data_IF_619727454799
#
_entry.id   IF_619727454799
#
_cell.length_a   1.000
_cell.length_b   1.000
_cell.length_c   1.000
_cell.angle_alpha   90.00
_cell.angle_beta   90.00
_cell.angle_gamma   90.00
#
_symmetry.space_group_name_H-M   'P 1'
#
loop_
_entity.id
_entity.type
_entity.pdbx_description
1 polymer ?
#
# COMPACT_ATOMS: atom_id res chain seq x y z
N UNK A 1 4.58 8.38 -8.38
CA UNK A 1 3.01 8.22 -8.03
C UNK A 1 3.08 7.08 -7.16
N UNK A 2 2.37 7.19 -6.28
CA UNK A 2 2.14 6.18 -5.18
C UNK A 2 1.68 4.98 -5.43
N UNK A 3 2.13 3.91 -5.03
CA UNK A 3 2.08 2.47 -5.82
C UNK A 3 0.71 1.78 -4.54
N UNK A 4 0.00 0.93 -5.45
CA UNK A 4 -1.07 -0.23 -4.74
C UNK A 4 -0.04 -0.97 -4.39
N UNK A 5 -0.67 -1.74 -3.07
CA UNK A 5 -0.10 -2.83 -2.63
C UNK A 5 -0.60 -3.67 -2.20
N UNK A 6 -0.71 -4.89 -2.10
CA UNK A 6 -1.99 -5.97 -1.17
C UNK A 6 -1.22 -6.07 -0.22
N UNK A 7 -2.05 -6.20 0.65
CA UNK A 7 -1.83 -6.69 2.01
C UNK A 7 -2.40 -8.45 2.33
N UNK A 8 -2.03 -9.62 3.08
CA UNK A 8 -2.41 -10.48 3.49
C UNK A 8 -3.59 -10.84 3.48
N UNK A 9 -4.60 -10.11 3.67
CA UNK A 9 -6.30 -10.11 3.93
C UNK A 9 -6.91 -9.63 2.01
N UNK A 10 -5.80 -9.91 1.59
CA UNK A 10 -5.94 -9.87 0.29
C UNK A 10 -7.11 -8.32 -0.11
N UNK A 11 -6.50 -7.31 0.61
CA UNK A 11 -7.09 -6.04 0.80
C UNK A 11 -6.00 -5.07 -0.13
N UNK A 12 -6.18 -4.30 -1.12
CA UNK A 12 -5.07 -3.68 -1.94
C UNK A 12 -4.79 -2.21 -0.89
N UNK A 13 -3.88 -1.49 -0.62
CA UNK A 13 -3.69 -0.53 -0.01
C UNK A 13 -2.64 0.49 -1.21
N UNK A 14 -3.13 2.15 -0.82
CA UNK A 14 -1.92 2.99 -1.16
C UNK A 14 -0.93 3.37 -0.66
N UNK A 15 0.21 2.94 -0.94
CA UNK A 15 1.99 3.53 -0.19
C UNK A 15 2.68 4.77 -0.71
N UNK A 16 3.00 5.59 -0.11
CA UNK A 16 4.21 6.50 -0.76
C UNK A 16 5.01 5.77 -1.32
N UNK A 17 5.73 7.09 -2.24
CA UNK A 17 7.02 6.38 -3.15
C UNK A 17 8.16 6.16 -1.86
N UNK A 18 8.20 6.77 -1.04
CA UNK A 18 9.28 7.09 0.42
C UNK A 18 9.06 5.76 1.01
N UNK A 19 7.98 5.84 1.48
CA UNK A 19 7.75 4.13 2.23
C UNK A 19 7.87 2.69 1.46
N UNK A 20 7.99 2.78 0.22
CA UNK A 20 8.24 1.91 -0.63
C UNK A 20 9.39 1.88 -1.06
N UNK A 21 10.55 2.73 -0.78
CA UNK A 21 11.74 3.01 -1.16
C UNK A 21 12.37 2.55 0.51
N UNK A 22 11.51 2.75 1.78
CA UNK A 22 12.16 2.61 2.85
C UNK A 22 12.36 1.29 3.17
N UNK A 23 10.54 0.58 2.59
CA UNK A 23 10.78 -0.71 2.83
C UNK A 23 11.52 -1.87 2.00
N UNK A 24 11.58 -1.33 0.38
CA UNK A 24 13.29 -2.03 -0.50
C UNK A 24 14.67 -1.89 0.61
N UNK A 25 15.01 -0.73 1.22
CA UNK A 25 16.12 -0.75 1.66
C UNK A 25 16.09 -1.36 2.84
N UNK A 26 15.26 -1.92 3.84
CA UNK A 26 15.03 -2.64 4.92
C UNK A 26 15.07 -4.07 5.04
N UNK A 27 14.81 -4.68 3.68
CA UNK A 27 14.32 -5.99 3.26
C UNK A 27 13.18 -6.64 4.22
N UNK A 28 12.20 -5.65 4.55
CA UNK A 28 10.61 -6.15 5.34
C UNK A 28 10.43 -6.62 4.80
N UNK A 29 10.06 -6.04 3.68
CA UNK A 29 8.20 -6.83 2.95
C UNK A 29 7.30 -6.14 3.89
N UNK A 30 7.64 -5.34 4.97
CA UNK A 30 6.64 -4.56 5.71
C UNK A 30 6.40 -3.16 5.48
N UNK A 31 5.28 -2.21 4.76
CA UNK A 31 5.32 -1.36 4.28
C UNK A 31 4.18 -0.40 5.28
N UNK A 32 4.26 0.65 5.63
CA UNK A 32 3.37 1.55 6.54
C UNK A 32 2.56 2.36 4.89
N UNK A 33 0.89 1.93 5.07
CA UNK A 33 0.24 2.42 4.18
C UNK A 33 -0.51 3.94 4.10
N UNK A 34 -0.51 4.42 3.29
CA UNK A 34 -1.45 6.02 3.31
C UNK A 34 -2.69 5.65 4.70
N UNK A 35 -2.93 4.76 5.01
CA UNK A 35 -4.04 4.50 5.96
C UNK A 35 -3.80 4.40 7.72
N UNK A 36 -2.12 4.38 7.45
CA UNK A 36 -1.53 4.00 8.54
C UNK A 36 -1.13 2.93 8.96
N UNK A 37 -1.69 1.88 8.32
CA UNK A 37 -1.70 0.34 8.86
C UNK A 37 -0.28 0.10 8.23
N UNK A 38 0.62 -0.94 9.23
CA UNK A 38 1.37 -1.36 8.60
C UNK A 38 1.13 -3.07 8.06
N UNK A 39 1.09 -3.25 6.55
CA UNK A 39 1.03 -4.20 5.95
C UNK A 39 2.31 -5.31 5.43
N UNK A 40 2.30 -6.44 5.62
CA UNK A 40 2.93 -7.26 5.07
C UNK A 40 2.58 -7.70 3.64
N UNK A 41 3.60 -6.94 2.30
CA UNK A 41 3.04 -7.17 0.94
C UNK A 41 3.06 -8.78 0.70
N UNK A 42 2.20 -9.47 0.40
CA UNK A 42 1.99 -10.62 -0.15
C UNK A 42 2.56 -10.67 -1.68
N UNK A 43 2.80 -11.03 -1.99
CA UNK A 43 3.49 -11.31 -3.94
C UNK A 43 2.44 -10.78 -4.83
N UNK A 44 1.88 -10.13 -6.11
CA UNK A 44 1.32 -9.55 -6.82
C UNK A 44 0.00 -10.80 -7.04
N UNK A 45 -0.71 -10.50 -6.94
CA UNK A 45 -2.27 -11.09 -6.75
C UNK A 45 -3.23 -10.68 -8.12
N UNK A 46 -3.06 -11.78 -8.79
CA UNK A 46 -3.88 -11.46 -9.68
C UNK A 46 -5.15 -13.06 -9.21
N UNK A 47 -6.25 -12.59 -8.98
CA UNK A 47 -7.26 -11.27 -9.09
C UNK A 47 -6.89 -10.17 -8.29
N UNK A 48 -6.99 -8.39 -8.26
CA UNK A 48 -7.22 -7.44 -7.59
C UNK A 48 -7.91 -7.70 -6.26
N UNK A 49 -7.56 -7.74 -5.30
CA UNK A 49 -8.17 -7.77 -3.96
C UNK A 49 -9.26 -6.33 -3.75
N UNK A 50 -9.84 -6.07 -3.29
CA UNK A 50 -11.07 -4.86 -3.03
C UNK A 50 -9.60 -3.86 -2.25
N UNK A 51 -9.88 -2.82 -2.81
CA UNK A 51 -9.31 -1.76 -2.51
C UNK A 51 -9.64 -1.08 -0.99
N UNK A 52 -8.74 -0.19 -0.71
CA UNK A 52 -9.27 0.11 1.22
C UNK A 52 -9.34 1.80 1.08
N UNK A 53 -10.81 2.00 1.13
CA UNK A 53 -11.27 3.25 1.16
C UNK A 53 -10.82 4.36 1.70
N UNK A 54 -10.07 3.91 2.92
CA UNK A 54 -9.69 5.15 3.12
C UNK A 54 -8.16 5.59 2.78
N UNK A 55 -7.37 4.59 2.55
CA UNK A 55 -6.00 4.84 1.52
C UNK A 55 -6.49 5.57 0.30
N UNK A 56 -7.82 4.99 -0.41
CA UNK A 56 -8.42 5.74 -1.67
C UNK A 56 -8.56 7.41 -1.43
N UNK A 57 -9.26 7.80 -0.53
CA UNK A 57 -9.18 8.91 -0.01
C UNK A 57 -8.46 9.98 0.41
N UNK A 58 -7.33 9.17 1.16
CA UNK A 58 -5.76 10.15 1.16
C UNK A 58 -4.88 10.06 0.18
N UNK A 59 -5.74 9.50 -0.92
CA UNK A 59 -4.75 9.55 -2.02
C UNK A 59 -5.89 10.68 -3.16
N UNK A 60 -7.30 10.05 -3.37
CA UNK A 60 -7.75 11.78 -4.20
C UNK A 60 -7.45 12.81 -3.19
N UNK A 61 -7.43 12.70 -1.90
CA UNK A 61 -7.56 14.55 -1.06
C UNK A 61 -5.78 14.86 -1.92
N UNK A 62 -4.75 14.06 -2.19
CA UNK A 62 -3.23 14.53 -2.11
C UNK A 62 -3.23 15.18 -4.20
N UNK A 63 -3.99 14.34 -4.89
CA UNK A 63 -4.19 14.51 -6.19
C UNK A 63 -5.08 16.28 -6.16
N UNK A 64 -5.47 17.01 -5.70
CA UNK A 64 -6.56 18.01 -5.82
C UNK A 64 -5.52 19.38 -5.92
#
# INVERSE_FOLDING_TARGET
MPQLVEGATGVEHWLTPEAFEQGLREHTGCYVVLCGRRIAVASMVTPPGPSCLPCQQAWEARAC
#
